data_IF_548844419895
#
_entry.id   IF_548844419895
#
_cell.length_a   1.000
_cell.length_b   1.000
_cell.length_c   1.000
_cell.angle_alpha   90.00
_cell.angle_beta   90.00
_cell.angle_gamma   90.00
#
_symmetry.space_group_name_H-M   'P 1'
#
loop_
_entity.id
_entity.type
_entity.pdbx_description
1 polymer ?
#
# COMPACT_ATOMS: atom_id res chain seq x y z
N UNK A 1 -43.10 8.16 19.13
CA UNK A 1 -42.55 7.27 18.46
C UNK A 1 -41.66 7.74 17.17
N UNK A 2 -41.17 9.39 17.17
CA UNK A 2 -40.77 10.36 16.39
C UNK A 2 -38.92 10.04 16.99
N UNK A 3 -38.83 10.23 17.99
CA UNK A 3 -37.53 10.14 18.64
C UNK A 3 -36.42 9.30 18.30
N UNK A 4 -36.99 7.80 18.22
CA UNK A 4 -36.42 6.81 18.67
C UNK A 4 -35.54 6.67 16.73
N UNK A 5 -36.30 6.78 16.15
CA UNK A 5 -35.76 6.86 14.44
C UNK A 5 -35.12 7.86 14.37
N UNK A 6 -34.92 9.16 14.65
CA UNK A 6 -33.73 10.26 14.82
C UNK A 6 -32.37 9.38 15.26
N UNK A 7 -32.10 9.05 16.42
CA UNK A 7 -31.13 8.06 17.11
C UNK A 7 -30.61 7.25 16.10
N UNK A 8 -31.80 6.64 15.43
CA UNK A 8 -31.45 5.41 14.64
C UNK A 8 -30.35 6.17 13.13
N UNK A 9 -31.13 7.07 13.15
CA UNK A 9 -30.37 8.06 11.43
C UNK A 9 -29.11 8.34 12.08
N UNK A 10 -29.16 8.54 13.33
CA UNK A 10 -27.32 9.66 13.82
C UNK A 10 -26.29 8.43 13.78
N UNK A 11 -26.80 7.42 14.32
CA UNK A 11 -26.41 6.07 14.22
C UNK A 11 -25.75 5.57 13.08
N UNK A 12 -26.68 5.59 11.76
CA UNK A 12 -26.17 5.51 10.79
C UNK A 12 -25.36 6.80 9.69
N UNK A 13 -25.13 7.25 10.05
CA UNK A 13 -24.33 8.81 9.77
C UNK A 13 -22.53 8.92 10.53
N UNK A 14 -23.21 7.88 11.28
CA UNK A 14 -21.17 8.01 11.98
C UNK A 14 -20.46 6.89 11.81
N UNK A 15 -21.55 5.44 10.90
CA UNK A 15 -21.42 4.57 9.95
C UNK A 15 -20.57 5.06 8.73
N UNK A 16 -20.85 6.16 8.02
CA UNK A 16 -20.83 6.30 6.80
C UNK A 16 -18.89 7.27 6.40
N UNK A 17 -18.38 7.24 7.95
CA UNK A 17 -17.07 7.38 7.62
C UNK A 17 -16.07 6.79 7.02
N UNK A 18 -16.25 7.05 5.21
CA UNK A 18 -14.78 6.05 4.48
C UNK A 18 -14.15 7.17 4.52
N UNK A 19 -13.19 6.78 5.46
CA UNK A 19 -11.67 6.87 5.81
C UNK A 19 -10.79 7.31 4.08
N UNK A 20 -11.09 8.10 3.42
CA UNK A 20 -10.20 8.49 1.95
C UNK A 20 -8.68 8.55 1.98
N UNK A 21 -8.54 7.55 2.69
CA UNK A 21 -6.68 7.56 2.70
C UNK A 21 -5.88 7.89 1.01
N UNK A 22 -5.36 8.96 1.93
CA UNK A 22 -4.64 9.94 0.83
C UNK A 22 -3.50 8.84 0.46
N UNK A 23 -3.18 8.82 -1.04
CA UNK A 23 -1.97 8.32 -1.92
C UNK A 23 -0.68 9.24 -1.57
N UNK A 24 0.44 8.80 -0.63
CA UNK A 24 1.29 9.54 0.16
C UNK A 24 2.68 8.81 -1.21
N UNK A 25 2.70 7.74 -1.53
CA UNK A 25 3.81 6.99 -2.40
C UNK A 25 2.84 6.01 -3.43
N UNK A 26 3.25 6.60 -4.45
CA UNK A 26 2.70 5.36 -6.08
C UNK A 26 4.08 5.01 -6.57
N UNK A 27 4.48 3.71 -7.17
CA UNK A 27 5.36 3.18 -7.58
C UNK A 27 4.86 2.06 -8.37
N UNK A 28 5.12 2.08 -9.51
CA UNK A 28 4.75 0.51 -10.32
C UNK A 28 6.07 -0.14 -11.04
N UNK A 29 6.04 -1.35 -11.75
CA UNK A 29 6.71 -1.55 -13.05
C UNK A 29 6.15 -2.50 -13.39
N UNK A 30 6.34 -2.23 -15.02
CA UNK A 30 5.40 -3.43 -16.13
C UNK A 30 7.04 -3.99 -16.28
N UNK A 31 6.08 -5.72 -16.04
CA UNK A 31 7.00 -6.82 -16.40
C UNK A 31 6.43 -7.37 -17.41
N UNK A 32 7.43 -8.34 -18.02
CA UNK A 32 7.38 -9.01 -19.12
C UNK A 32 5.99 -9.71 -19.03
N UNK A 33 4.96 -10.09 -17.84
CA UNK A 33 4.49 -10.89 -17.71
C UNK A 33 3.49 -10.51 -16.83
N UNK A 34 3.31 -9.58 -16.09
CA UNK A 34 2.75 -8.64 -15.24
C UNK A 34 3.21 -7.25 -14.76
N UNK A 35 2.09 -7.18 -13.80
CA UNK A 35 2.57 -5.37 -13.57
C UNK A 35 2.48 -6.07 -11.65
N UNK A 36 3.61 -4.89 -11.27
CA UNK A 36 3.54 -4.38 -9.73
C UNK A 36 3.24 -3.47 -9.14
N UNK A 37 2.62 -3.41 -8.22
CA UNK A 37 2.17 -1.81 -7.85
C UNK A 37 2.33 -1.70 -6.06
N UNK A 38 2.76 -0.48 -6.21
CA UNK A 38 3.39 -0.25 -4.98
C UNK A 38 2.61 0.81 -4.23
N UNK A 39 1.31 1.01 -3.51
CA UNK A 39 0.75 2.24 -2.76
C UNK A 39 0.90 2.22 -1.41
N UNK A 40 1.60 3.43 -1.40
CA UNK A 40 1.14 3.34 0.25
C UNK A 40 0.52 4.58 0.57
N UNK A 41 -0.02 5.12 2.02
CA UNK A 41 -1.33 5.70 2.54
C UNK A 41 -0.69 6.68 3.85
N UNK A 42 -1.27 7.83 3.53
CA UNK A 42 -1.32 8.77 5.17
C UNK A 42 -1.17 8.08 6.48
N UNK A 43 -2.26 7.14 6.48
CA UNK A 43 -2.22 6.30 7.49
C UNK A 43 -1.05 5.44 8.28
N UNK A 44 0.05 5.50 7.38
CA UNK A 44 1.24 4.34 7.41
C UNK A 44 0.47 2.71 6.45
N UNK A 45 -0.57 2.71 6.45
CA UNK A 45 -1.04 1.16 5.37
C UNK A 45 -0.33 1.18 4.02
N UNK A 46 -0.61 -0.12 3.69
CA UNK A 46 0.15 0.27 2.25
C UNK A 46 -0.47 -1.14 1.64
N UNK A 47 -0.43 -1.09 -0.18
CA UNK A 47 -0.60 -2.50 -0.41
C UNK A 47 0.26 -2.33 -1.35
N UNK A 48 0.81 -3.63 -1.71
CA UNK A 48 1.92 -4.42 -2.67
C UNK A 48 0.98 -5.18 -3.43
N UNK A 49 1.27 -4.91 -4.45
CA UNK A 49 0.13 -5.66 -5.60
C UNK A 49 1.10 -6.49 -6.57
N UNK A 50 0.88 -7.78 -7.37
CA UNK A 50 1.18 -8.59 -7.93
C UNK A 50 -0.11 -8.87 -9.10
N UNK A 51 0.28 -8.70 -10.01
CA UNK A 51 -0.21 -9.32 -11.19
C UNK A 51 -0.21 -9.54 -12.23
N UNK A 52 0.08 -11.03 -12.65
CA UNK A 52 0.36 -11.74 -13.95
C UNK A 52 0.00 -11.84 -14.78
N UNK A 53 0.07 -11.57 -16.09
CA UNK A 53 -1.07 -11.48 -17.17
C UNK A 53 -1.97 -12.61 -17.47
N UNK A 54 -1.78 -13.98 -17.11
CA UNK A 54 -2.52 -15.08 -16.64
C UNK A 54 -2.97 -15.62 -15.35
N UNK A 55 -2.44 -14.86 -14.60
CA UNK A 55 -3.07 -15.05 -12.96
C UNK A 55 -3.68 -14.11 -12.15
N UNK A 56 -3.90 -14.63 -11.09
CA UNK A 56 -5.04 -13.76 -10.74
C UNK A 56 -4.32 -12.67 -9.84
N UNK A 57 -4.47 -11.42 -8.94
CA UNK A 57 -4.00 -10.74 -8.19
C UNK A 57 -3.86 -10.84 -6.85
N UNK A 58 -2.60 -11.02 -6.50
CA UNK A 58 -2.08 -11.02 -5.31
C UNK A 58 -2.20 -9.92 -4.94
N UNK A 59 -2.32 -9.35 -3.78
CA UNK A 59 -2.77 -8.27 -3.01
C UNK A 59 -2.05 -8.68 -1.36
N UNK A 60 -1.16 -8.17 -0.88
CA UNK A 60 -0.13 -7.98 0.12
C UNK A 60 -0.36 -6.92 1.13
N UNK A 61 -0.78 -6.71 1.81
CA UNK A 61 -1.54 -5.36 2.66
C UNK A 61 -0.83 -5.59 4.08
N UNK A 62 -0.46 -4.62 4.80
CA UNK A 62 -0.11 -3.95 5.81
C UNK A 62 0.08 -2.57 6.81
N UNK A 63 1.03 -2.15 7.82
CA UNK A 63 1.69 -1.61 7.82
C UNK A 63 3.02 -1.38 7.35
N UNK A 64 3.45 0.20 7.06
CA UNK A 64 4.75 0.59 6.53
C UNK A 64 5.71 1.48 7.78
N UNK A 65 7.08 1.56 7.95
CA UNK A 65 7.99 2.23 8.87
C UNK A 65 8.63 3.10 7.91
N UNK A 66 8.69 4.45 7.47
CA UNK A 66 9.90 4.71 7.21
C UNK A 66 10.48 5.49 7.83
N UNK A 67 12.26 4.85 8.20
CA UNK A 67 13.46 5.85 8.81
C UNK A 67 14.49 6.23 7.77
N UNK A 68 14.72 7.15 7.37
CA UNK A 68 15.57 8.01 6.70
C UNK A 68 15.10 7.64 4.96
N UNK A 69 15.73 6.75 4.68
CA UNK A 69 15.05 6.47 3.27
C UNK A 69 14.40 5.00 3.12
N UNK A 70 14.78 4.23 4.35
CA UNK A 70 14.52 3.06 3.87
C UNK A 70 13.40 2.51 4.95
N UNK A 71 12.56 2.18 4.05
CA UNK A 71 10.95 1.61 4.28
C UNK A 71 11.30 -0.15 4.73
N UNK A 72 10.44 -0.45 5.85
CA UNK A 72 9.80 -1.38 6.16
C UNK A 72 7.97 -1.77 6.67
N UNK A 73 8.28 -3.20 5.68
CA UNK A 73 6.77 -3.41 5.25
C UNK A 73 6.46 -4.54 6.94
N UNK A 74 5.41 -4.13 7.52
CA UNK A 74 4.98 -5.03 8.25
C UNK A 74 3.40 -6.24 7.57
N UNK A 75 3.55 -7.21 6.97
CA UNK A 75 2.50 -7.94 6.66
C UNK A 75 1.77 -8.08 6.98
N UNK A 76 0.11 -8.33 7.36
CA UNK A 76 -0.55 -9.14 7.63
C UNK A 76 -0.89 -10.40 7.53
N UNK A 77 -0.90 -10.90 6.64
CA UNK A 77 -1.39 -12.21 6.00
C UNK A 77 0.17 -12.95 5.19
N UNK A 78 0.49 -12.62 4.53
CA UNK A 78 1.95 -13.40 4.28
C UNK A 78 2.93 -12.14 3.22
N UNK A 79 3.77 -12.67 3.25
CA UNK A 79 5.52 -11.89 2.44
C UNK A 79 5.08 -11.91 1.36
N UNK A 80 5.50 -10.94 0.65
CA UNK A 80 5.59 -11.36 -0.73
C UNK A 80 7.19 -11.81 -1.57
N UNK A 81 7.17 -12.48 -2.25
CA UNK A 81 9.15 -13.06 -2.79
C UNK A 81 10.13 -11.66 -2.48
N UNK A 82 9.50 -10.57 -2.78
CA UNK A 82 10.19 -9.18 -2.99
C UNK A 82 10.55 -8.84 -1.29
N UNK A 83 10.29 -9.38 -0.09
CA UNK A 83 10.75 -9.19 1.24
C UNK A 83 9.91 -8.12 1.94
N UNK A 84 10.57 -7.38 2.81
CA UNK A 84 9.91 -6.79 3.45
C UNK A 84 10.28 -5.10 3.72
N UNK A 85 11.58 -5.35 3.25
CA UNK A 85 12.50 -4.33 3.07
C UNK A 85 12.82 -3.50 1.90
N UNK A 86 12.98 -2.47 2.13
CA UNK A 86 12.92 -1.36 0.78
C UNK A 86 13.88 -0.13 0.75
N UNK A 87 14.44 0.24 -0.02
CA UNK A 87 15.43 1.59 -0.08
C UNK A 87 14.48 2.22 -1.12
N UNK A 88 14.33 3.68 -0.94
CA UNK A 88 13.97 4.61 -2.07
C UNK A 88 15.54 5.74 -2.05
N UNK A 89 15.26 5.39 -3.86
CA UNK A 89 16.59 5.72 -3.91
C UNK A 89 16.43 6.33 -5.66
N UNK A 90 17.23 6.94 -6.04
CA UNK A 90 17.09 7.09 -7.34
C UNK A 90 15.86 7.06 -8.39
N UNK A 91 14.76 7.51 -7.46
CA UNK A 91 12.88 7.38 -7.92
C UNK A 91 12.48 5.69 -7.90
N UNK A 92 13.18 5.13 -7.63
CA UNK A 92 12.80 3.59 -6.87
C UNK A 92 12.43 3.15 -6.01
N UNK A 93 12.09 2.82 -5.40
CA UNK A 93 11.52 1.85 -4.25
C UNK A 93 12.23 0.32 -4.47
N UNK A 94 13.45 0.42 -4.13
CA UNK A 94 14.26 -0.98 -4.79
C UNK A 94 14.48 -1.77 -3.02
N UNK A 95 13.92 -3.12 -2.93
CA UNK A 95 13.67 -4.21 -2.08
C UNK A 95 15.12 -5.15 -1.78
N UNK A 96 15.48 -5.18 -0.68
CA UNK A 96 16.99 -5.47 -0.67
C UNK A 96 17.08 -6.82 0.10
N UNK A 97 15.49 -7.27 0.87
CA UNK A 97 15.72 -8.50 1.34
C UNK A 97 15.24 -9.57 0.91
N UNK A 98 14.76 -9.36 -0.36
CA UNK A 98 13.41 -10.06 -0.58
C UNK A 98 14.56 -11.92 -1.32
N UNK A 99 13.64 -12.67 -2.02
CA UNK A 99 14.16 -14.05 -2.57
C UNK A 99 15.09 -13.58 -3.39
N UNK A 100 14.40 -12.28 -4.32
CA UNK A 100 15.09 -11.85 -5.70
C UNK A 100 15.09 -10.47 -5.89
N UNK A 101 15.71 -9.46 -6.43
CA UNK A 101 16.40 -8.59 -6.49
C UNK A 101 14.86 -7.38 -7.43
N UNK A 102 14.37 -7.11 -6.18
CA UNK A 102 12.91 -6.26 -6.94
C UNK A 102 13.14 -5.16 -7.05
N UNK A 103 12.63 -4.19 -7.64
CA UNK A 103 12.28 -2.39 -7.80
C UNK A 103 11.30 -2.16 -8.39
N UNK A 104 10.79 -1.25 -7.80
CA UNK A 104 9.35 -0.13 -8.73
C UNK A 104 9.84 1.12 -8.94
N UNK A 105 9.34 1.41 -10.15
CA UNK A 105 9.65 3.20 -10.33
C UNK A 105 8.52 3.78 -9.62
N UNK A 106 8.85 5.13 -9.04
CA UNK A 106 8.12 5.70 -8.40
C UNK A 106 7.48 7.01 -9.25
N UNK A 107 6.10 6.91 -9.01
CA UNK A 107 5.02 7.60 -10.27
C UNK A 107 4.55 9.03 -9.23
N UNK A 108 4.39 8.71 -7.85
CA UNK A 108 3.98 9.74 -6.93
C UNK A 108 5.19 9.53 -5.56
N UNK A 109 5.66 10.52 -5.40
CA UNK A 109 6.36 10.78 -3.87
C UNK A 109 6.01 12.02 -3.02
N UNK A 110 4.86 12.09 -2.02
CA UNK A 110 4.73 12.56 -1.14
C UNK A 110 5.54 12.56 0.72
N UNK A 111 5.84 11.27 0.73
CA UNK A 111 6.69 11.04 1.45
C UNK A 111 7.72 11.84 2.06
N UNK A 112 7.93 13.08 1.16
CA UNK A 112 8.98 14.31 1.80
C UNK A 112 8.11 15.39 1.93
N UNK A 113 7.59 15.94 3.23
CA UNK A 113 7.76 17.03 3.65
C UNK A 113 8.84 17.96 3.73
#
# INVERSE_FOLDING_TARGET
>A
MKIRFLYFCLILIILSCKDERKEVLLADREAPLGWIYLKMYDDKSFEFISQGMMRDKDIYTGNYELKNDTLYFKYIDSIPKAGSKAIIQNGYVSYINGSYPESVQIKLNKLKQ
#
